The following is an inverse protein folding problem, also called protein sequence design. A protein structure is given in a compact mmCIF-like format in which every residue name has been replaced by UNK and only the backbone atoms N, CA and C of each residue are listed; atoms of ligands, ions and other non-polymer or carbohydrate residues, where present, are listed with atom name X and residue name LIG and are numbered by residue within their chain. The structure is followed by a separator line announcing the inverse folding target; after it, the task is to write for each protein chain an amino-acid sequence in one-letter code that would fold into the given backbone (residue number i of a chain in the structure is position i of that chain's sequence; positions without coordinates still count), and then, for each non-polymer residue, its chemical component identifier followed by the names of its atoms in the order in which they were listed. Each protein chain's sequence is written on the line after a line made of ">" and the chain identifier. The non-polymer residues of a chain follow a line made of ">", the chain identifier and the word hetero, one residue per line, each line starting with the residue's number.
data_IF_390119715743
#
_entry.id   IF_390119715743
#
_cell.length_a   1.000
_cell.length_b   1.000
_cell.length_c   1.000
_cell.angle_alpha   90.00
_cell.angle_beta   90.00
_cell.angle_gamma   90.00
#
_symmetry.space_group_name_H-M   'P 1'
#
loop_
_entity.id
_entity.type
_entity.pdbx_description
1 polymer ?
#
# COMPACT_ATOMS: atom_id res chain seq x y z
N UNK A 1 -0.51 11.40 -26.22
CA UNK A 1 0.38 10.33 -25.50
C UNK A 1 -0.46 9.72 -24.40
N UNK A 2 -0.04 8.63 -24.09
CA UNK A 2 -1.27 7.81 -23.40
C UNK A 2 -0.65 8.09 -22.10
N UNK A 3 -1.60 8.06 -21.20
CA UNK A 3 -1.05 8.49 -19.61
C UNK A 3 -0.74 6.67 -19.36
N UNK A 4 0.64 6.79 -18.37
CA UNK A 4 1.01 5.24 -17.48
C UNK A 4 -0.11 5.09 -16.84
N UNK A 5 -0.35 4.07 -16.80
CA UNK A 5 -1.12 3.23 -15.70
C UNK A 5 -0.50 3.10 -14.51
N UNK A 6 -1.37 3.19 -13.15
CA UNK A 6 -0.96 3.08 -11.81
C UNK A 6 0.02 1.46 -12.31
N UNK A 7 0.00 0.69 -12.45
CA UNK A 7 0.34 -0.78 -12.07
C UNK A 7 1.28 -0.89 -13.48
N UNK A 8 1.11 -0.86 -14.53
CA UNK A 8 2.39 -0.20 -15.40
C UNK A 8 4.03 -0.50 -15.24
N UNK A 9 4.61 -1.35 -15.37
CA UNK A 9 6.25 -1.79 -14.51
C UNK A 9 7.12 -0.88 -15.28
N UNK A 10 7.47 0.22 -14.32
CA UNK A 10 8.80 1.06 -15.34
C UNK A 10 9.92 1.38 -15.04
N UNK A 11 10.11 0.70 -13.17
CA UNK A 11 10.80 1.54 -12.45
C UNK A 11 12.58 0.61 -12.40
N UNK A 12 13.17 0.36 -12.80
CA UNK A 12 14.02 -0.61 -12.50
C UNK A 12 14.24 -0.44 -11.22
N UNK A 13 15.29 -1.25 -10.23
CA UNK A 13 15.07 -1.55 -8.88
C UNK A 13 16.38 -0.11 -8.47
N UNK A 14 17.18 0.02 -8.79
CA UNK A 14 17.47 1.60 -8.29
C UNK A 14 16.84 3.00 -8.39
N UNK A 15 16.33 2.65 -9.15
CA UNK A 15 14.87 3.77 -9.95
C UNK A 15 14.27 3.64 -8.17
N UNK A 16 13.43 2.88 -8.11
CA UNK A 16 12.13 2.34 -6.96
C UNK A 16 12.98 2.75 -6.30
N UNK A 17 14.09 2.50 -5.63
CA UNK A 17 14.90 2.37 -4.22
C UNK A 17 15.07 4.04 -4.34
N UNK A 18 15.63 5.06 -5.12
CA UNK A 18 15.51 6.41 -5.04
C UNK A 18 14.78 7.08 -4.73
N UNK A 19 13.19 6.74 -5.50
CA UNK A 19 12.19 7.21 -5.05
C UNK A 19 11.82 6.92 -3.71
N UNK A 20 11.81 5.57 -2.90
CA UNK A 20 11.51 5.24 -1.86
C UNK A 20 12.48 6.14 -0.90
N UNK A 21 13.84 6.54 -1.02
CA UNK A 21 14.65 6.97 -0.05
C UNK A 21 15.16 5.89 0.46
N UNK A 22 15.39 4.49 0.09
CA UNK A 22 16.28 3.44 0.14
C UNK A 22 17.38 2.18 -0.21
N UNK A 23 17.97 1.61 0.34
CA UNK A 23 18.69 0.96 -0.98
C UNK A 23 17.92 -0.07 -1.50
N UNK A 24 19.05 -0.64 -2.81
CA UNK A 24 17.97 -1.27 -3.53
C UNK A 24 17.85 -2.64 -2.43
N UNK A 25 19.07 -2.94 -1.73
CA UNK A 25 19.06 -4.32 -0.91
C UNK A 25 17.57 -4.53 -0.39
N UNK A 26 17.29 -3.24 0.31
CA UNK A 26 15.98 -2.93 1.39
C UNK A 26 14.46 -3.47 0.63
N UNK A 27 14.70 -3.05 -0.78
CA UNK A 27 13.48 -3.73 -1.75
C UNK A 27 13.66 -4.96 -1.76
N UNK A 28 14.69 -5.67 -2.25
CA UNK A 28 15.03 -7.21 -1.92
C UNK A 28 14.49 -7.77 -1.29
N UNK A 29 14.58 -7.64 -0.07
CA UNK A 29 14.19 -7.63 1.72
C UNK A 29 12.72 -8.22 1.43
N UNK A 30 12.36 -6.91 1.19
CA UNK A 30 10.69 -6.84 1.42
C UNK A 30 9.93 -7.33 0.43
N UNK A 31 10.84 -8.18 -0.78
CA UNK A 31 10.35 -8.82 -1.23
C UNK A 31 10.10 -10.29 -0.72
N UNK A 32 11.78 -10.58 -0.26
CA UNK A 32 11.65 -11.60 0.37
C UNK A 32 10.60 -12.33 1.43
N UNK A 33 10.42 -11.19 1.69
CA UNK A 33 9.36 -11.25 3.07
C UNK A 33 8.00 -11.50 2.52
N UNK A 34 7.63 -10.95 0.74
CA UNK A 34 6.68 -11.47 0.83
C UNK A 34 5.66 -9.90 0.70
N UNK A 35 6.23 -8.76 0.98
CA UNK A 35 5.68 -7.40 1.29
C UNK A 35 5.90 -6.18 0.04
N UNK A 36 6.42 -6.92 -0.81
CA UNK A 36 6.55 -6.66 -2.63
C UNK A 36 6.71 -7.38 -3.26
N UNK A 37 5.63 -7.47 -4.61
CA UNK A 37 6.01 -8.48 -5.64
C UNK A 37 6.35 -6.80 -7.03
N UNK A 38 7.09 -7.49 -7.73
CA UNK A 38 7.49 -6.05 -8.53
C UNK A 38 7.10 -7.35 -10.00
N UNK A 39 6.94 -6.61 -11.20
CA UNK A 39 7.36 -7.58 -12.06
C UNK A 39 8.53 -8.01 -12.89
N UNK A 40 8.24 -9.19 -13.40
CA UNK A 40 10.12 -9.13 -14.13
C UNK A 40 9.90 -9.89 -15.40
N UNK A 41 11.43 -8.81 -15.89
CA UNK A 41 10.87 -8.98 -17.47
C UNK A 41 12.73 -9.42 -17.50
N UNK A 42 13.13 -10.64 -17.89
CA UNK A 42 14.32 -11.03 -17.87
C UNK A 42 15.34 -11.04 -16.74
N UNK A 43 14.98 -11.36 -16.07
CA UNK A 43 15.49 -11.43 -14.50
C UNK A 43 15.63 -9.66 -13.98
N UNK A 44 15.05 -9.20 -14.76
CA UNK A 44 15.23 -7.50 -14.38
C UNK A 44 14.01 -7.35 -13.92
N UNK A 45 13.82 -7.11 -11.83
CA UNK A 45 13.00 -6.43 -11.75
C UNK A 45 12.38 -5.02 -11.81
N UNK A 46 11.08 -4.99 -12.02
CA UNK A 46 10.65 -3.73 -12.70
C UNK A 46 9.41 -3.30 -11.41
N UNK A 47 9.12 -1.93 -10.99
CA UNK A 47 8.38 -2.11 -9.98
C UNK A 47 7.66 -0.32 -11.01
N UNK A 48 6.35 -0.27 -10.33
CA UNK A 48 5.28 0.40 -10.85
C UNK A 48 5.18 1.58 -10.16
N UNK A 49 4.06 2.25 -10.44
CA UNK A 49 3.86 3.46 -9.75
C UNK A 49 2.77 2.63 -8.15
N UNK A 50 2.25 2.07 -8.35
CA UNK A 50 1.00 1.31 -7.40
C UNK A 50 2.43 0.69 -6.69
N UNK A 51 3.69 -0.06 -6.90
CA UNK A 51 4.55 -0.22 -6.19
C UNK A 51 5.10 0.88 -5.34
N UNK A 52 5.50 1.46 -5.84
CA UNK A 52 5.96 2.74 -4.94
C UNK A 52 5.56 3.22 -4.05
N UNK A 53 3.75 3.09 -4.53
CA UNK A 53 3.10 3.72 -3.33
C UNK A 53 2.81 2.65 -2.01
N UNK A 54 2.60 1.37 -2.10
CA UNK A 54 3.20 0.70 -1.41
C UNK A 54 4.32 0.40 -0.62
N UNK A 55 5.64 0.63 -1.54
CA UNK A 55 6.56 0.52 -0.74
C UNK A 55 6.67 1.96 0.32
N UNK A 56 6.47 3.29 0.20
CA UNK A 56 5.97 4.21 0.69
C UNK A 56 5.06 3.94 2.21
N UNK A 57 3.79 3.41 2.00
CA UNK A 57 3.44 2.72 3.25
C UNK A 57 4.25 1.71 3.77
N UNK A 58 5.46 0.85 3.13
CA UNK A 58 6.28 -0.25 3.93
C UNK A 58 6.82 0.35 4.92
N UNK A 59 7.97 1.96 4.70
CA UNK A 59 8.68 2.29 5.02
C UNK A 59 8.13 3.14 6.15
N UNK A 60 6.73 3.75 5.68
CA UNK A 60 5.93 4.74 6.83
C UNK A 60 5.66 3.47 8.40
N UNK A 61 5.28 2.34 8.05
CA UNK A 61 5.25 1.68 8.53
C UNK A 61 6.25 0.70 9.60
N UNK A 62 7.37 0.89 8.89
CA UNK A 62 8.90 0.11 9.53
C UNK A 62 9.47 1.76 10.22
N UNK A 63 9.33 2.67 9.57
CA UNK A 63 10.56 4.19 10.08
C UNK A 63 9.07 4.71 11.24
N UNK A 64 8.24 5.30 10.90
CA UNK A 64 6.99 6.24 11.78
C UNK A 64 6.38 5.43 12.56
N UNK A 65 6.22 3.98 12.35
CA UNK A 65 5.14 3.11 13.38
C UNK A 65 6.28 2.39 13.98
N UNK A 66 7.26 2.20 13.82
CA UNK A 66 8.02 0.70 14.24
C UNK A 66 7.67 -0.22 14.16
N UNK A 67 7.40 -0.59 12.99
CA UNK A 67 6.73 -1.97 13.16
C UNK A 67 7.76 -2.63 12.63
N UNK A 68 7.82 -4.40 12.56
CA UNK A 68 8.70 -5.27 12.30
C UNK A 68 8.37 -5.71 11.09
N UNK A 69 9.07 -6.32 10.10
CA UNK A 69 8.39 -7.02 8.79
C UNK A 69 7.03 -7.17 8.89
N UNK A 70 6.92 -9.01 10.10
CA UNK A 70 5.91 -9.20 10.20
C UNK A 70 4.58 -8.79 10.40
N UNK A 71 4.67 -7.80 11.30
CA UNK A 71 4.14 -6.91 11.26
C UNK A 71 3.42 -6.08 10.30
N UNK A 72 4.13 -5.51 9.26
CA UNK A 72 4.02 -4.86 8.06
C UNK A 72 3.36 -5.94 7.49
N UNK A 73 3.41 -7.08 7.30
CA UNK A 73 3.14 -8.11 6.61
C UNK A 73 1.68 -8.48 6.95
N UNK A 74 1.47 -8.67 8.37
CA UNK A 74 -0.01 -8.47 8.89
C UNK A 74 -0.79 -7.74 8.55
N UNK A 75 -0.08 -6.10 8.48
CA UNK A 75 -1.33 -5.10 7.96
C UNK A 75 -1.95 -4.83 6.74
N UNK A 76 -0.85 -5.24 5.78
CA UNK A 76 -0.65 -5.15 4.88
C UNK A 76 -2.13 -6.66 3.83
N UNK A 77 -1.69 -7.39 4.75
CA UNK A 77 -2.89 -8.75 4.68
C UNK A 77 -4.18 -8.45 5.04
N UNK A 78 -4.48 -7.72 6.08
CA UNK A 78 -5.48 -6.96 6.62
C UNK A 78 -6.18 -6.12 5.79
N UNK A 79 -5.36 -5.45 4.96
CA UNK A 79 -6.00 -3.94 4.11
C UNK A 79 -6.40 -4.98 3.11
N UNK A 80 -5.79 -5.79 2.08
CA UNK A 80 -6.17 -6.68 0.86
C UNK A 80 -7.40 -7.33 1.19
N UNK A 81 -7.71 -8.06 2.58
CA UNK A 81 -8.91 -8.12 2.84
C UNK A 81 -9.76 -7.92 2.94
N UNK A 82 -9.76 -6.59 3.41
CA UNK A 82 -10.94 -5.55 4.21
C UNK A 82 -11.28 -4.97 2.46
N UNK A 83 -10.29 -4.92 2.08
CA UNK A 83 -10.78 -3.84 0.34
C UNK A 83 -11.57 -4.66 -0.17
N UNK A 84 -10.94 -6.29 -0.21
CA UNK A 84 -12.33 -6.72 -1.34
C UNK A 84 -13.58 -7.18 -1.06
N UNK A 85 -13.31 -7.58 0.58
CA UNK A 85 -14.88 -7.48 0.97
C UNK A 85 -15.84 -6.00 1.10
N UNK A 86 -14.92 -5.06 1.20
CA UNK A 86 -15.79 -3.89 0.56
C UNK A 86 -16.29 -3.29 -0.71
N UNK A 87 -15.27 -4.10 -1.45
CA UNK A 87 -15.61 -3.41 -3.12
C UNK A 87 -16.69 -4.28 -3.21
N UNK A 88 -16.64 -5.70 -2.84
CA UNK A 88 -17.91 -6.76 -3.25
C UNK A 88 -19.25 -5.55 -2.32
N UNK A 89 -19.05 -4.80 -1.29
CA UNK A 89 -20.44 -4.59 -0.74
C UNK A 89 -20.47 -3.36 -1.34
N UNK A 90 -19.79 -2.54 -2.16
CA UNK A 90 -20.07 -1.59 -2.68
C UNK A 90 -20.26 -1.64 -4.22
N UNK A 91 -20.10 -2.44 -4.75
CA UNK A 91 -20.66 -2.50 -6.33
C UNK A 91 -22.18 -3.30 -6.15
N UNK A 92 -22.06 -3.74 -4.57
CA UNK A 92 -23.68 -4.15 -4.84
C UNK A 92 -24.82 -2.86 -4.42
N UNK A 93 -24.11 -1.68 -3.89
CA UNK A 93 -24.67 -0.70 -3.11
C UNK A 93 -25.13 0.61 -4.26
N UNK A 94 -24.07 0.45 -5.03
CA UNK A 94 -24.29 1.46 -5.43
C UNK A 94 -24.50 2.39 -4.89
N UNK A 95 -24.71 2.89 -3.81
CA UNK A 95 -25.50 4.03 -3.42
C UNK A 95 -24.19 5.06 -2.97
N UNK A 96 -24.19 5.64 -2.50
CA UNK A 96 -23.63 6.83 -2.32
C UNK A 96 -23.51 7.04 -1.62
N UNK A 97 -23.62 7.91 -0.85
CA UNK A 97 -24.15 8.47 -0.32
C UNK A 97 -23.74 9.33 0.63
N UNK A 98 -23.64 8.98 0.49
CA UNK A 98 -23.83 9.26 1.33
C UNK A 98 -23.64 9.57 2.17
N UNK A 99 -23.36 9.69 2.41
CA UNK A 99 -23.36 9.73 2.97
C UNK A 99 -22.79 10.09 3.61
N UNK A 100 -22.37 9.94 4.01
CA UNK A 100 -21.85 10.43 3.90
C UNK A 100 -21.31 10.66 5.78
N UNK A 101 -21.74 10.77 5.63
CA UNK A 101 -21.22 11.16 6.35
C UNK A 101 -20.72 10.99 6.92
N UNK A 102 -20.33 10.47 7.16
CA UNK A 102 -20.20 10.12 7.46
C UNK A 102 -19.64 10.25 8.29
N UNK A 103 -19.47 10.47 7.66
CA UNK A 103 -19.02 10.52 8.75
C UNK A 103 -18.57 10.42 9.25
N UNK A 104 -18.91 10.40 9.56
CA UNK A 104 -18.12 10.65 10.01
C UNK A 104 -17.68 10.29 10.63
N UNK A 105 -18.16 10.41 10.52
CA UNK A 105 -17.89 9.80 11.26
C UNK A 105 -16.46 9.20 11.69
N UNK A 106 -16.42 9.66 11.47
CA UNK A 106 -16.12 9.10 11.29
C UNK A 106 -15.10 9.22 12.05
N UNK A 107 -15.32 8.85 12.00
CA UNK A 107 -14.87 8.57 12.22
C UNK A 107 -14.38 8.15 12.87
N UNK A 108 -14.84 8.49 13.10
CA UNK A 108 -14.69 8.31 13.41
C UNK A 108 -13.82 7.98 13.90
N UNK A 109 -14.10 7.83 13.54
CA UNK A 109 -13.15 7.12 13.86
C UNK A 109 -12.84 7.41 13.80
N UNK A 110 -12.65 7.48 13.20
CA UNK A 110 -12.21 7.51 13.49
C UNK A 110 -11.93 7.52 14.43
N UNK A 111 -11.87 8.09 14.22
CA UNK A 111 -11.05 8.23 15.25
C UNK A 111 -10.74 8.66 15.58
N UNK A 112 -10.86 7.79 15.56
CA UNK A 112 -10.47 7.60 16.19
C UNK A 112 -10.16 7.43 16.95
N UNK A 113 -9.80 7.72 16.91
CA UNK A 113 -9.27 7.20 17.17
C UNK A 113 -8.94 7.27 17.98
N UNK A 114 -8.82 8.06 17.50
CA UNK A 114 -7.35 7.64 18.01
C UNK A 114 -7.63 7.57 18.44
N UNK A 115 -7.00 7.54 19.42
CA UNK A 115 -6.64 8.10 19.88
C UNK A 115 -6.24 7.64 19.94
N UNK A 116 -5.86 7.54 20.16
CA UNK A 116 -5.31 7.17 20.49
C UNK A 116 -4.84 6.98 20.67
N UNK A 117 -4.95 6.86 20.61
CA UNK A 117 -3.77 7.28 20.55
C UNK A 117 -3.51 6.48 20.49
N UNK A 118 -3.88 6.89 20.86
CA UNK A 118 -3.78 6.99 20.70
C UNK A 118 -3.59 6.63 20.90
#
# INVERSE_FOLDING_TARGET
>A
MKERRPDTPVYVISIAADLLGCHPRTLRIYEEHGLMSPSRRRRIRLYSERDIQRGRMIRYLIEERGLNLAGVRLILEIQQHYHEEMTWVFDDDESPDETQDHGTTQSAAHRARSKGGS
#
